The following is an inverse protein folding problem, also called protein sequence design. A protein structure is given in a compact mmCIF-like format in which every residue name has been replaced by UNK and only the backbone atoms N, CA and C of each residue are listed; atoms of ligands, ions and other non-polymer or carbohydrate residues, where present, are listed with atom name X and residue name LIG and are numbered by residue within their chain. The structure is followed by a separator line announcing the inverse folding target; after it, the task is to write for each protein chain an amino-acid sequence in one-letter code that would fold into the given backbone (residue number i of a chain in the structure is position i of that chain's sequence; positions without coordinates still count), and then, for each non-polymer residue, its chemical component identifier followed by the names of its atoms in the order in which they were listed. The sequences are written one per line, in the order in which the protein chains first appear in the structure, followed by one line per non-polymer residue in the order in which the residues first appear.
data_IF_058906663034
#
_entry.id   IF_058906663034
#
_cell.length_a   1.000
_cell.length_b   1.000
_cell.length_c   1.000
_cell.angle_alpha   90.00
_cell.angle_beta   90.00
_cell.angle_gamma   90.00
#
_symmetry.space_group_name_H-M   'P 1'
#
loop_
_entity.id
_entity.type
_entity.pdbx_description
1 polymer ?
#
# COMPACT_ATOMS: atom_id res chain seq x y z
N UNK A 1 -23.88 -27.39 -34.48
CA UNK A 1 -23.88 -25.44 -34.91
C UNK A 1 -22.84 -25.46 -35.50
N UNK A 2 -22.94 -25.58 -37.54
CA UNK A 2 -21.68 -25.28 -37.95
C UNK A 2 -21.10 -24.39 -38.30
N UNK A 3 -19.67 -24.13 -37.88
CA UNK A 3 -18.78 -23.03 -37.82
C UNK A 3 -18.35 -22.86 -39.55
N UNK A 4 -18.61 -22.06 -39.94
CA UNK A 4 -17.97 -21.66 -41.28
C UNK A 4 -16.86 -20.84 -41.22
N UNK A 5 -15.69 -21.80 -41.33
CA UNK A 5 -13.69 -20.89 -41.33
C UNK A 5 -14.25 -21.27 -42.48
N UNK A 6 -13.52 -19.57 -43.26
CA UNK A 6 -13.41 -19.84 -44.83
C UNK A 6 -12.40 -20.52 -45.58
N UNK A 7 -12.20 -21.81 -44.96
CA UNK A 7 -11.68 -23.32 -45.65
C UNK A 7 -13.02 -24.30 -45.45
N UNK A 8 -13.58 -24.08 -46.66
CA UNK A 8 -14.46 -25.18 -46.65
C UNK A 8 -14.36 -26.54 -46.07
N UNK A 9 -14.73 -26.98 -44.43
CA UNK A 9 -15.13 -27.74 -43.71
C UNK A 9 -15.91 -27.21 -42.67
N UNK A 10 -17.25 -27.46 -42.82
CA UNK A 10 -18.07 -27.50 -40.78
C UNK A 10 -17.34 -28.02 -40.02
N UNK A 11 -16.80 -27.21 -39.79
CA UNK A 11 -15.89 -28.04 -38.21
C UNK A 11 -17.75 -28.03 -36.90
N UNK A 12 -17.98 -29.06 -36.65
CA UNK A 12 -18.87 -29.69 -36.09
C UNK A 12 -18.05 -30.23 -34.85
N UNK A 13 -18.13 -28.12 -34.06
CA UNK A 13 -17.03 -28.45 -32.55
C UNK A 13 -18.77 -28.85 -31.46
N UNK A 14 -18.76 -30.10 -30.89
CA UNK A 14 -19.63 -30.10 -29.77
C UNK A 14 -19.38 -29.63 -28.77
N UNK A 15 -19.39 -28.29 -28.11
CA UNK A 15 -20.29 -27.49 -27.15
C UNK A 15 -21.31 -27.76 -25.93
N UNK A 16 -20.59 -28.59 -25.11
CA UNK A 16 -21.75 -28.69 -23.77
C UNK A 16 -22.63 -27.06 -23.32
N UNK A 17 -23.07 -26.65 -24.16
CA UNK A 17 -23.90 -25.39 -24.06
C UNK A 17 -25.06 -25.68 -22.99
N UNK A 18 -25.14 -25.11 -21.86
CA UNK A 18 -25.82 -25.06 -20.59
C UNK A 18 -26.70 -24.25 -21.11
N UNK A 19 -28.62 -24.25 -20.95
CA UNK A 19 -29.82 -23.82 -21.21
C UNK A 19 -29.47 -22.14 -20.69
N UNK A 20 -29.36 -21.24 -21.12
CA UNK A 20 -28.88 -20.24 -21.08
C UNK A 20 -28.52 -19.02 -21.68
N UNK A 21 -28.79 -17.81 -21.91
CA UNK A 21 -29.05 -16.74 -22.87
C UNK A 21 -28.20 -15.87 -22.28
N UNK A 22 -26.99 -15.43 -23.19
CA UNK A 22 -26.55 -14.03 -22.64
C UNK A 22 -24.95 -15.36 -21.53
N UNK A 23 -24.20 -16.15 -22.34
CA UNK A 23 -22.98 -16.71 -21.63
C UNK A 23 -21.82 -17.00 -22.11
N UNK A 24 -20.97 -17.15 -21.43
CA UNK A 24 -19.70 -17.46 -22.25
C UNK A 24 -19.12 -19.24 -21.99
N UNK A 25 -18.95 -19.74 -22.40
CA UNK A 25 -18.15 -20.95 -22.41
C UNK A 25 -16.56 -21.10 -22.90
N UNK A 26 -15.82 -21.28 -22.00
CA UNK A 26 -14.30 -21.31 -22.12
C UNK A 26 -14.00 -23.45 -22.73
N UNK A 27 -13.48 -23.98 -23.20
CA UNK A 27 -13.41 -24.98 -23.23
C UNK A 27 -11.29 -25.12 -23.70
N UNK A 28 -10.86 -26.10 -23.12
CA UNK A 28 -9.64 -26.30 -22.97
C UNK A 28 -9.38 -27.74 -23.43
N UNK A 29 -8.22 -28.40 -23.68
CA UNK A 29 -7.71 -30.00 -23.91
C UNK A 29 -6.69 -30.18 -22.95
N UNK A 30 -6.41 -31.00 -22.10
CA UNK A 30 -5.24 -30.94 -21.23
C UNK A 30 -4.63 -31.57 -21.97
N UNK A 31 -4.62 -32.76 -22.79
CA UNK A 31 -3.68 -33.73 -23.39
C UNK A 31 -2.76 -32.90 -24.67
N UNK A 32 -3.44 -31.68 -25.24
CA UNK A 32 -2.41 -30.67 -26.12
C UNK A 32 -2.37 -29.15 -25.18
N UNK A 33 -0.99 -29.12 -25.85
CA UNK A 33 -0.62 -27.50 -25.05
C UNK A 33 0.48 -27.20 -26.62
N UNK A 34 0.60 -26.04 -26.44
CA UNK A 34 1.83 -25.08 -27.22
C UNK A 34 2.79 -24.75 -26.80
N UNK A 35 3.57 -25.82 -25.47
CA UNK A 35 4.32 -25.38 -25.04
C UNK A 35 4.38 -25.21 -23.13
N UNK A 36 5.66 -25.17 -22.34
CA UNK A 36 5.62 -24.49 -21.03
C UNK A 36 4.86 -23.24 -20.94
N UNK A 37 3.70 -23.24 -19.94
CA UNK A 37 3.13 -21.95 -19.77
C UNK A 37 2.12 -21.56 -20.87
N UNK A 38 1.61 -22.77 -22.09
CA UNK A 38 0.82 -21.91 -22.97
C UNK A 38 -0.14 -23.02 -23.23
N UNK A 39 -1.29 -22.97 -23.18
CA UNK A 39 -2.87 -23.76 -23.42
C UNK A 39 -3.43 -22.63 -24.70
N UNK A 40 -4.10 -24.25 -25.10
CA UNK A 40 -5.39 -23.44 -26.24
C UNK A 40 -6.82 -23.28 -25.37
N UNK A 41 -7.23 -21.86 -25.43
CA UNK A 41 -8.16 -22.38 -25.17
C UNK A 41 -9.73 -21.54 -26.50
N UNK A 42 -10.95 -22.40 -26.53
CA UNK A 42 -11.44 -22.06 -27.20
C UNK A 42 -12.80 -21.15 -26.40
N UNK A 43 -13.11 -20.34 -27.20
CA UNK A 43 -14.73 -19.57 -26.30
C UNK A 43 -15.82 -19.34 -27.02
N UNK A 44 -16.75 -19.68 -26.32
CA UNK A 44 -18.29 -19.90 -27.76
C UNK A 44 -18.61 -18.75 -26.64
N UNK A 45 -19.34 -17.53 -27.17
CA UNK A 45 -20.22 -16.82 -26.66
C UNK A 45 -21.59 -17.30 -27.23
N UNK A 46 -22.54 -17.25 -26.04
CA UNK A 46 -23.73 -17.72 -26.63
C UNK A 46 -24.46 -16.30 -26.27
N UNK A 47 -24.98 -15.26 -27.25
CA UNK A 47 -25.93 -14.49 -27.25
C UNK A 47 -27.23 -14.43 -27.78
N UNK A 48 -28.17 -13.37 -27.63
CA UNK A 48 -29.23 -13.30 -28.30
C UNK A 48 -29.04 -13.25 -29.82
N UNK A 49 -28.46 -12.86 -30.37
CA UNK A 49 -27.11 -13.51 -31.75
C UNK A 49 -26.63 -12.11 -31.93
N UNK A 50 -25.42 -11.95 -32.68
CA UNK A 50 -24.87 -13.36 -33.28
C UNK A 50 -24.23 -14.27 -32.18
N UNK A 51 -23.80 -15.74 -32.45
CA UNK A 51 -23.07 -16.48 -31.44
C UNK A 51 -21.50 -16.34 -31.95
N UNK A 52 -20.79 -15.96 -30.99
CA UNK A 52 -18.79 -16.11 -31.53
C UNK A 52 -18.13 -17.00 -31.15
N UNK A 53 -17.81 -17.59 -31.79
CA UNK A 53 -16.28 -18.57 -31.74
C UNK A 53 -14.90 -18.16 -31.83
N UNK A 54 -14.25 -18.38 -30.37
CA UNK A 54 -12.90 -18.09 -30.57
C UNK A 54 -11.98 -19.03 -30.27
N UNK A 55 -10.80 -19.00 -30.82
CA UNK A 55 -9.86 -19.89 -30.72
C UNK A 55 -8.50 -19.27 -30.40
N UNK A 56 -8.23 -18.84 -28.95
CA UNK A 56 -7.13 -18.04 -28.50
C UNK A 56 -5.99 -19.32 -27.77
N UNK A 57 -4.84 -18.42 -27.83
CA UNK A 57 -3.68 -19.64 -27.17
C UNK A 57 -3.26 -18.07 -26.07
N UNK A 58 -3.43 -18.78 -25.23
CA UNK A 58 -3.02 -18.38 -23.67
C UNK A 58 -1.75 -18.99 -23.39
N UNK A 59 -0.67 -18.02 -23.48
CA UNK A 59 0.65 -18.27 -23.10
C UNK A 59 1.36 -16.70 -21.35
N UNK A 60 1.94 -17.58 -20.82
CA UNK A 60 2.60 -17.45 -19.26
C UNK A 60 3.46 -17.66 -19.33
N UNK A 61 4.48 -16.20 -19.82
CA UNK A 61 5.93 -16.15 -20.18
C UNK A 61 6.75 -16.55 -18.66
N UNK A 62 8.14 -17.38 -18.76
CA UNK A 62 8.85 -17.06 -17.19
C UNK A 62 8.87 -15.51 -17.02
N UNK A 63 9.49 -15.41 -15.21
CA UNK A 63 9.54 -14.39 -15.06
C UNK A 63 10.84 -13.45 -15.51
N UNK A 64 10.53 -12.01 -16.36
CA UNK A 64 11.98 -11.35 -16.90
C UNK A 64 12.58 -11.03 -15.70
N UNK A 65 14.21 -11.30 -16.35
CA UNK A 65 15.10 -11.19 -15.43
C UNK A 65 15.22 -11.97 -13.65
N UNK A 66 14.72 -13.10 -13.71
CA UNK A 66 14.88 -13.46 -12.79
C UNK A 66 16.26 -14.46 -12.26
N UNK A 67 16.68 -13.95 -11.52
CA UNK A 67 18.18 -14.26 -10.98
C UNK A 67 18.37 -15.30 -10.10
N UNK A 68 17.53 -15.64 -9.08
CA UNK A 68 17.00 -16.54 -8.16
C UNK A 68 16.04 -17.30 -8.62
N UNK A 69 15.67 -18.66 -8.05
CA UNK A 69 14.92 -19.45 -8.36
C UNK A 69 13.51 -18.86 -7.50
N UNK A 70 13.69 -18.23 -6.06
CA UNK A 70 12.68 -17.46 -5.71
C UNK A 70 11.78 -16.33 -6.45
N UNK A 71 12.24 -16.03 -7.14
CA UNK A 71 12.21 -14.66 -7.83
C UNK A 71 11.03 -15.39 -9.57
N UNK A 72 11.07 -16.40 -9.45
CA UNK A 72 10.48 -17.68 -11.18
C UNK A 72 8.99 -17.73 -10.15
N UNK A 73 8.31 -18.47 -11.60
CA UNK A 73 7.25 -18.94 -11.28
C UNK A 73 6.92 -20.49 -11.45
N UNK A 74 6.60 -21.45 -11.05
CA UNK A 74 6.91 -22.35 -11.26
C UNK A 74 6.44 -22.91 -12.77
N UNK A 75 6.70 -24.03 -13.43
CA UNK A 75 5.72 -24.24 -14.74
C UNK A 75 4.24 -24.80 -14.60
N UNK A 76 3.71 -25.21 -13.35
CA UNK A 76 2.58 -25.64 -13.18
C UNK A 76 1.51 -25.08 -12.98
N UNK A 77 2.56 -23.56 -12.27
CA UNK A 77 1.62 -22.29 -11.65
C UNK A 77 1.39 -21.75 -13.42
N UNK A 78 2.61 -21.20 -14.56
CA UNK A 78 2.29 -21.13 -15.35
C UNK A 78 1.09 -21.63 -16.50
N UNK A 79 1.54 -23.29 -16.39
CA UNK A 79 0.54 -23.77 -16.86
C UNK A 79 -1.02 -23.62 -16.34
N UNK A 80 -1.15 -23.78 -15.12
CA UNK A 80 -2.53 -23.29 -14.58
C UNK A 80 -3.16 -22.49 -14.45
N UNK A 81 -2.50 -21.23 -14.71
CA UNK A 81 -2.77 -20.22 -15.31
C UNK A 81 -3.21 -19.57 -16.83
N UNK A 82 -2.44 -20.00 -17.52
CA UNK A 82 -3.08 -20.42 -18.99
C UNK A 82 -4.16 -21.09 -19.33
N UNK A 83 -4.50 -21.99 -18.90
CA UNK A 83 -5.74 -23.15 -18.85
C UNK A 83 -6.57 -22.47 -17.70
N UNK A 84 -6.46 -21.66 -16.74
CA UNK A 84 -7.20 -21.84 -15.81
C UNK A 84 -8.88 -21.44 -15.63
N UNK A 85 -9.15 -20.59 -17.03
CA UNK A 85 -10.44 -19.65 -17.18
C UNK A 85 -11.42 -21.19 -17.40
N UNK A 86 -10.98 -22.32 -18.11
CA UNK A 86 -11.56 -23.70 -18.70
C UNK A 86 -11.51 -24.88 -17.85
N UNK A 87 -10.65 -25.10 -17.40
CA UNK A 87 -10.95 -25.74 -15.87
C UNK A 87 -11.92 -25.94 -14.89
N UNK A 88 -12.00 -26.79 -14.27
CA UNK A 88 -13.60 -27.57 -13.58
C UNK A 88 -13.07 -27.88 -12.16
N UNK A 89 -11.34 -27.84 -11.92
CA UNK A 89 -11.25 -29.01 -10.61
C UNK A 89 -10.96 -30.17 -10.53
N UNK A 90 -12.31 -30.65 -11.38
CA UNK A 90 -12.53 -31.79 -11.65
C UNK A 90 -12.48 -33.07 -12.86
N UNK A 91 -12.02 -34.38 -12.89
CA UNK A 91 -11.74 -35.12 -14.11
C UNK A 91 -13.52 -35.07 -14.81
N UNK A 92 -13.16 -35.08 -16.30
CA UNK A 92 -14.40 -34.14 -17.10
C UNK A 92 -15.70 -35.41 -16.74
N UNK A 93 -16.56 -33.99 -16.68
CA UNK A 93 -17.92 -34.31 -16.21
C UNK A 93 -18.48 -35.62 -17.46
N UNK A 94 -19.33 -36.09 -17.07
CA UNK A 94 -20.13 -37.57 -17.76
C UNK A 94 -21.10 -37.08 -19.02
N UNK A 95 -20.93 -35.78 -19.36
CA UNK A 95 -21.26 -35.17 -20.27
C UNK A 95 -20.59 -34.95 -21.72
N UNK A 96 -18.82 -34.79 -20.93
CA UNK A 96 -17.70 -34.97 -22.73
C UNK A 96 -17.75 -36.12 -22.50
N UNK A 97 -17.60 -37.12 -23.87
CA UNK A 97 -17.40 -38.47 -24.44
C UNK A 97 -15.61 -38.26 -23.72
N UNK A 98 -15.00 -37.31 -23.91
CA UNK A 98 -13.52 -37.03 -23.46
C UNK A 98 -12.98 -36.68 -22.45
N UNK A 99 -12.12 -37.50 -21.77
CA UNK A 99 -11.83 -36.90 -20.50
C UNK A 99 -10.69 -36.11 -20.52
N UNK A 100 -10.26 -35.71 -21.74
CA UNK A 100 -8.88 -34.96 -21.85
C UNK A 100 -9.46 -33.33 -21.68
N UNK A 101 -10.84 -33.24 -22.37
CA UNK A 101 -11.83 -32.02 -22.23
C UNK A 101 -12.25 -31.26 -21.26
N UNK A 102 -12.10 -30.02 -20.86
CA UNK A 102 -12.33 -29.45 -19.60
C UNK A 102 -13.23 -27.98 -19.99
N UNK A 103 -13.99 -27.67 -19.42
CA UNK A 103 -15.19 -26.67 -19.77
C UNK A 103 -15.20 -25.51 -18.54
N UNK A 104 -15.11 -24.60 -18.83
CA UNK A 104 -16.23 -24.00 -17.49
C UNK A 104 -17.35 -22.96 -18.56
N UNK A 105 -18.64 -22.85 -17.98
CA UNK A 105 -19.21 -22.18 -18.04
C UNK A 105 -19.66 -20.66 -17.17
N UNK A 106 -19.56 -19.70 -17.86
CA UNK A 106 -19.86 -18.54 -16.95
C UNK A 106 -20.72 -17.23 -17.38
N UNK A 107 -21.61 -16.85 -16.49
CA UNK A 107 -22.86 -16.27 -16.64
C UNK A 107 -22.69 -14.97 -17.14
N UNK A 108 -23.55 -14.24 -17.75
CA UNK A 108 -23.39 -12.65 -18.10
C UNK A 108 -23.11 -12.03 -16.91
N UNK A 109 -23.73 -12.13 -15.99
CA UNK A 109 -23.79 -11.07 -14.71
C UNK A 109 -22.18 -11.53 -14.03
N UNK A 110 -21.51 -12.65 -14.87
CA UNK A 110 -19.99 -12.42 -13.98
C UNK A 110 -19.00 -12.04 -15.09
N UNK A 111 -18.32 -11.14 -14.93
CA UNK A 111 -17.09 -10.42 -15.93
C UNK A 111 -16.37 -11.31 -16.75
N UNK A 112 -16.68 -12.26 -16.46
CA UNK A 112 -15.81 -13.15 -17.37
C UNK A 112 -16.86 -14.18 -18.74
N UNK A 113 -17.79 -13.83 -18.22
CA UNK A 113 -19.26 -14.22 -18.68
C UNK A 113 -19.70 -13.61 -20.07
N UNK A 114 -19.52 -12.02 -19.82
CA UNK A 114 -20.03 -10.72 -20.66
C UNK A 114 -19.40 -11.44 -22.17
N UNK A 115 -20.29 -11.14 -22.98
CA UNK A 115 -20.10 -10.58 -24.54
C UNK A 115 -18.92 -9.81 -25.28
N UNK A 116 -17.94 -10.72 -25.80
CA UNK A 116 -16.91 -9.53 -26.82
C UNK A 116 -17.89 -9.48 -28.04
N UNK A 117 -18.70 -10.23 -28.03
CA UNK A 117 -19.46 -9.92 -29.66
C UNK A 117 -18.57 -9.96 -30.93
N UNK A 118 -17.73 -10.49 -30.92
CA UNK A 118 -16.39 -11.06 -32.08
C UNK A 118 -15.41 -10.48 -31.77
N UNK A 119 -15.43 -9.61 -31.08
CA UNK A 119 -14.11 -8.69 -30.85
C UNK A 119 -13.05 -9.89 -29.59
N UNK A 120 -12.06 -10.00 -31.27
CA UNK A 120 -11.14 -11.24 -30.59
C UNK A 120 -9.63 -10.49 -30.14
N UNK A 121 -9.16 -9.33 -30.10
CA UNK A 121 -9.05 -8.35 -29.45
C UNK A 121 -9.41 -8.43 -27.95
N UNK A 122 -10.64 -8.18 -27.53
CA UNK A 122 -10.88 -7.63 -26.24
C UNK A 122 -11.59 -9.48 -25.53
N UNK A 123 -11.59 -10.38 -26.43
CA UNK A 123 -11.70 -11.68 -25.81
C UNK A 123 -9.87 -11.63 -25.37
N UNK A 124 -9.18 -11.71 -25.88
CA UNK A 124 -7.62 -12.04 -25.50
C UNK A 124 -7.10 -11.12 -24.32
N UNK A 125 -7.90 -10.30 -24.14
CA UNK A 125 -7.46 -9.42 -23.00
C UNK A 125 -8.04 -9.97 -21.80
N UNK A 126 -8.93 -10.01 -22.01
CA UNK A 126 -10.14 -10.81 -21.14
C UNK A 126 -9.71 -12.50 -20.90
N UNK A 127 -9.03 -13.24 -21.21
CA UNK A 127 -8.13 -14.26 -21.07
C UNK A 127 -7.32 -13.88 -20.22
N UNK A 128 -6.18 -12.65 -20.58
CA UNK A 128 -4.60 -12.18 -20.29
C UNK A 128 -5.21 -11.64 -18.57
N UNK A 129 -5.96 -11.17 -18.25
CA UNK A 129 -6.62 -10.65 -17.05
C UNK A 129 -7.06 -11.99 -16.27
N UNK A 130 -7.61 -13.07 -16.64
CA UNK A 130 -8.04 -14.12 -16.47
C UNK A 130 -6.69 -14.61 -15.59
N UNK A 131 -5.80 -15.27 -16.43
CA UNK A 131 -4.39 -15.85 -16.09
C UNK A 131 -3.55 -15.04 -15.31
N UNK A 132 -3.78 -13.60 -15.67
CA UNK A 132 -2.55 -13.03 -14.45
C UNK A 132 -3.55 -13.07 -13.05
N UNK A 133 -4.85 -12.89 -13.01
CA UNK A 133 -5.52 -13.17 -11.63
C UNK A 133 -5.48 -14.48 -10.67
N UNK A 134 -5.04 -15.88 -11.60
CA UNK A 134 -4.49 -16.92 -11.13
C UNK A 134 -3.32 -16.75 -10.78
N UNK A 135 -2.05 -16.17 -11.08
CA UNK A 135 -0.74 -15.62 -10.65
C UNK A 135 -0.75 -15.24 -9.79
N UNK A 136 -1.91 -14.23 -9.83
CA UNK A 136 -1.84 -13.41 -8.17
C UNK A 136 -2.46 -13.88 -7.01
N UNK A 137 -4.01 -14.90 -7.32
CA UNK A 137 -4.37 -15.85 -6.36
C UNK A 137 -3.32 -16.60 -5.91
N UNK A 138 -2.64 -17.47 -6.50
CA UNK A 138 -1.61 -18.11 -6.08
C UNK A 138 -0.23 -17.25 -5.41
N UNK A 139 -0.36 -16.35 -5.78
CA UNK A 139 1.00 -15.82 -4.55
C UNK A 139 0.37 -15.26 -3.70
N UNK A 140 -1.31 -14.90 -3.39
CA UNK A 140 -1.80 -14.81 -1.98
C UNK A 140 -1.47 -15.74 -1.20
N UNK A 141 -1.77 -16.98 -2.01
CA UNK A 141 -2.56 -18.24 -1.12
C UNK A 141 -0.66 -19.30 -0.82
N UNK A 142 0.43 -18.88 -1.52
CA UNK A 142 1.39 -19.43 -1.18
C UNK A 142 2.27 -19.08 0.06
N UNK A 143 2.76 -19.72 0.59
CA UNK A 143 3.18 -19.49 1.67
C UNK A 143 4.49 -18.82 1.77
N UNK A 144 4.65 -17.30 2.12
CA UNK A 144 5.53 -16.37 2.43
C UNK A 144 7.23 -17.27 2.41
N UNK A 145 8.03 -16.97 2.11
CA UNK A 145 9.43 -17.23 2.31
C UNK A 145 10.11 -16.20 2.29
N UNK A 146 10.91 -16.08 3.82
CA UNK A 146 12.28 -14.65 3.66
C UNK A 146 13.27 -15.17 2.98
N UNK A 147 13.53 -13.88 2.16
CA UNK A 147 14.85 -13.99 1.46
C UNK A 147 15.88 -12.99 2.27
N UNK A 148 17.30 -13.19 2.15
CA UNK A 148 17.30 -11.74 2.50
C UNK A 148 18.38 -11.09 1.23
N UNK A 149 17.42 -9.67 1.21
CA UNK A 149 17.68 -8.99 0.34
C UNK A 149 16.96 -7.67 0.48
N UNK A 150 17.04 -6.38 -0.79
CA UNK A 150 16.08 -5.68 -0.79
C UNK A 150 14.62 -5.61 -0.94
N UNK A 151 13.55 -5.71 -0.18
CA UNK A 151 12.42 -5.63 -0.78
C UNK A 151 12.01 -4.48 -1.79
N UNK A 152 11.15 -4.99 -2.64
CA UNK A 152 10.98 -3.43 -3.63
C UNK A 152 10.27 -2.91 -2.91
N UNK A 153 10.38 -1.40 -2.76
CA UNK A 153 9.85 -0.56 -2.05
C UNK A 153 9.12 0.05 -3.32
N UNK A 154 7.68 0.34 -3.03
CA UNK A 154 6.85 1.24 -3.96
C UNK A 154 7.75 2.64 -3.99
N UNK A 155 8.40 3.13 -5.01
CA UNK A 155 8.89 4.13 -5.03
C UNK A 155 8.12 5.74 -5.35
N UNK A 156 7.85 6.36 -4.68
CA UNK A 156 6.75 7.95 -5.15
C UNK A 156 7.49 8.64 -6.11
N UNK A 157 7.78 7.94 -7.47
CA UNK A 157 8.56 9.54 -8.04
C UNK A 157 7.48 10.60 -8.16
N UNK A 158 7.73 11.54 -7.62
CA UNK A 158 7.32 12.61 -7.94
C UNK A 158 8.03 13.63 -8.65
N UNK A 159 7.25 13.36 -10.23
CA UNK A 159 7.29 14.61 -11.17
C UNK A 159 6.81 15.75 -10.96
N UNK A 160 7.34 16.53 -10.84
CA UNK A 160 7.50 17.83 -10.81
C UNK A 160 7.68 18.35 -12.27
N UNK A 161 6.38 18.74 -13.25
CA UNK A 161 6.50 19.23 -14.33
C UNK A 161 6.72 20.83 -14.00
N UNK A 162 6.87 21.75 -13.18
CA UNK A 162 6.97 22.97 -13.46
C UNK A 162 7.92 23.47 -11.72
N UNK A 163 9.22 23.47 -11.67
CA UNK A 163 10.20 23.32 -10.40
C UNK A 163 9.74 25.14 -9.88
N UNK A 164 9.83 26.19 -10.81
CA UNK A 164 9.06 27.70 -10.87
C UNK A 164 7.70 27.92 -9.69
N UNK A 165 6.97 27.17 -10.04
CA UNK A 165 5.34 27.06 -8.91
C UNK A 165 5.69 26.34 -7.61
N UNK A 166 6.51 25.28 -7.74
CA UNK A 166 6.92 25.10 -6.34
C UNK A 166 7.58 25.41 -5.64
N UNK A 167 9.15 26.19 -5.91
CA UNK A 167 9.88 27.41 -5.21
C UNK A 167 8.85 28.15 -4.96
N UNK A 168 8.36 28.95 -5.69
CA UNK A 168 7.59 30.63 -5.31
C UNK A 168 6.56 30.41 -4.27
N UNK A 169 5.86 28.73 -3.98
CA UNK A 169 4.84 28.59 -3.27
C UNK A 169 5.43 28.45 -1.96
N UNK A 170 6.76 27.38 -1.46
CA UNK A 170 7.80 27.65 -1.00
C UNK A 170 8.55 28.38 -0.31
N UNK A 171 8.67 29.85 -1.52
CA UNK A 171 9.77 30.80 -0.35
C UNK A 171 8.27 31.69 -0.10
N UNK A 172 7.21 31.53 -1.02
CA UNK A 172 6.03 32.79 0.23
C UNK A 172 5.53 31.85 1.33
N UNK A 173 5.26 30.84 1.34
CA UNK A 173 4.94 30.12 2.38
C UNK A 173 5.88 31.03 3.33
N UNK A 174 7.38 30.52 3.72
CA UNK A 174 8.76 30.54 4.40
C UNK A 174 8.76 32.49 5.01
N UNK A 175 8.27 33.04 3.90
CA UNK A 175 8.38 34.29 3.75
C UNK A 175 7.04 34.91 4.91
N UNK A 176 5.94 34.19 4.62
CA UNK A 176 4.70 34.41 5.33
C UNK A 176 5.03 34.13 7.04
N UNK A 177 5.40 32.97 7.14
CA UNK A 177 5.64 32.45 8.46
C UNK A 177 6.43 33.32 9.25
N UNK A 178 7.90 33.99 7.96
CA UNK A 178 8.76 35.15 9.12
C UNK A 178 8.50 36.37 9.50
N UNK A 179 7.26 36.83 8.60
CA UNK A 179 6.70 37.89 8.74
C UNK A 179 5.57 37.95 10.14
N UNK A 180 4.94 36.85 10.65
CA UNK A 180 3.72 36.88 11.26
C UNK A 180 4.86 36.26 12.66
N UNK A 181 6.00 35.72 12.73
CA UNK A 181 6.99 35.49 13.62
C UNK A 181 7.40 36.74 14.12
N UNK A 182 8.11 37.91 13.48
CA UNK A 182 8.37 39.24 13.92
C UNK A 182 7.22 39.86 14.39
N UNK A 183 6.03 39.95 13.39
CA UNK A 183 4.90 40.59 14.00
C UNK A 183 4.69 39.74 15.59
N UNK A 184 4.71 39.15 15.91
CA UNK A 184 5.02 38.04 17.11
C UNK A 184 5.96 38.40 18.27
N UNK A 185 7.08 38.78 18.02
CA UNK A 185 7.89 38.96 18.38
C UNK A 185 8.16 40.58 19.05
N UNK A 186 7.67 41.35 17.81
CA UNK A 186 7.32 43.16 18.46
C UNK A 186 6.25 43.28 19.15
N UNK A 187 4.76 42.19 19.39
CA UNK A 187 3.51 42.63 20.22
C UNK A 187 4.45 41.99 21.64
N UNK A 188 5.21 41.04 21.23
CA UNK A 188 5.51 40.58 22.68
C UNK A 188 6.58 41.37 23.23
N UNK A 189 7.44 42.09 22.83
CA UNK A 189 8.46 42.94 23.31
C UNK A 189 7.41 44.62 23.80
N UNK A 190 6.01 44.52 22.81
CA UNK A 190 5.04 45.42 23.40
C UNK A 190 4.35 45.01 24.94
N UNK A 191 4.45 44.12 25.02
CA UNK A 191 3.72 43.69 26.21
C UNK A 191 4.52 43.85 27.65
N UNK A 192 4.11 45.34 28.03
CA UNK A 192 4.41 45.52 29.72
C UNK A 192 4.33 44.81 30.59
N UNK A 193 5.33 43.87 30.80
CA UNK A 193 5.28 42.74 32.19
C UNK A 193 4.66 43.34 33.22
N UNK A 194 3.58 43.18 33.85
CA UNK A 194 3.06 43.96 34.82
C UNK A 194 4.01 43.98 36.05
N UNK A 195 4.28 44.98 36.82
CA UNK A 195 5.51 44.58 37.54
C UNK A 195 4.50 44.05 39.05
N UNK A 196 4.86 42.92 39.13
CA UNK A 196 3.91 41.57 39.76
C UNK A 196 4.15 40.73 38.90
N UNK A 197 4.18 40.09 37.60
CA UNK A 197 4.31 38.82 37.22
C UNK A 197 5.31 37.62 37.36
N UNK A 198 5.67 36.59 37.45
CA UNK A 198 6.05 35.64 37.63
C UNK A 198 7.22 35.71 36.87
N UNK A 199 7.51 36.45 35.88
CA UNK A 199 8.75 36.99 34.72
C UNK A 199 9.72 38.05 35.86
N UNK A 200 8.96 38.85 36.26
CA UNK A 200 9.84 39.90 37.26
C UNK A 200 10.51 39.25 38.35
N UNK A 201 9.91 38.11 39.32
CA UNK A 201 10.35 37.13 39.80
C UNK A 201 11.42 36.79 39.56
N UNK A 202 11.53 36.03 38.34
CA UNK A 202 12.67 35.09 37.87
C UNK A 202 14.21 35.95 37.63
N UNK A 203 13.82 37.70 37.03
CA UNK A 203 14.83 38.32 37.01
C UNK A 203 15.39 38.61 38.01
N UNK A 204 14.66 38.59 39.72
CA UNK A 204 15.26 38.64 40.41
C UNK A 204 16.29 37.89 41.06
N UNK A 205 15.36 36.35 40.89
CA UNK A 205 16.24 34.94 40.44
C UNK A 205 17.68 34.93 40.27
N UNK A 206 17.61 35.34 38.95
CA UNK A 206 18.52 35.62 37.81
C UNK A 206 20.08 35.95 38.40
N UNK A 207 20.22 36.53 39.46
CA UNK A 207 21.68 37.34 39.93
C UNK A 207 21.94 35.93 41.20
N UNK A 208 20.75 35.72 41.70
CA UNK A 208 21.21 34.40 42.88
C UNK A 208 21.49 32.98 42.23
N UNK A 209 20.54 32.98 40.99
CA UNK A 209 21.18 31.66 40.10
C UNK A 209 22.24 31.83 39.42
N UNK A 210 23.45 32.56 39.04
CA UNK A 210 24.38 33.38 38.37
C UNK A 210 25.37 32.90 39.26
N UNK A 211 25.12 33.61 40.96
CA UNK A 211 26.02 33.20 42.18
C UNK A 211 26.28 31.80 42.50
N UNK A 212 24.97 30.85 42.39
CA UNK A 212 25.18 29.55 42.73
C UNK A 212 25.85 28.22 41.85
N UNK A 213 26.06 29.13 40.81
CA UNK A 213 26.58 28.10 39.52
C UNK A 213 27.74 28.98 39.39
N UNK A 214 28.83 29.47 39.71
CA UNK A 214 29.95 30.41 39.60
C UNK A 214 30.76 29.77 41.59
N UNK A 215 29.79 29.47 41.97
CA UNK A 215 30.68 28.97 43.57
C UNK A 215 30.47 27.57 43.57
N UNK A 216 30.21 26.84 42.44
CA UNK A 216 30.64 25.00 41.95
C UNK A 216 31.84 25.56 41.49
N UNK A 217 32.72 26.42 41.53
CA UNK A 217 34.14 25.87 40.81
C UNK A 217 35.10 26.58 42.01
N UNK A 218 34.47 26.08 43.00
CA UNK A 218 35.56 25.61 44.27
C UNK A 218 36.09 24.72 44.57
N UNK A 219 37.02 24.13 44.64
CA UNK A 219 37.59 22.68 45.66
C UNK A 219 37.27 22.54 46.60
N UNK A 220 36.84 21.65 47.39
CA UNK A 220 36.47 21.51 48.63
C UNK A 220 37.36 21.56 49.94
N UNK A 221 37.52 22.09 50.05
CA UNK A 221 37.86 22.44 51.52
C UNK A 221 37.18 22.93 52.66
N UNK A 222 35.54 23.39 52.69
CA UNK A 222 34.87 23.61 54.12
C UNK A 222 34.27 22.77 54.30
N UNK A 223 34.57 22.96 56.15
CA UNK A 223 33.97 22.24 57.15
C UNK A 223 32.09 22.04 56.99
N UNK A 224 31.81 21.05 56.56
CA UNK A 224 30.31 20.63 56.61
C UNK A 224 29.53 21.37 57.86
N UNK A 225 29.32 22.92 58.00
CA UNK A 225 28.59 23.13 58.96
C UNK A 225 27.07 22.95 57.91
N UNK A 226 26.05 22.31 58.78
CA UNK A 226 25.10 22.01 58.18
C UNK A 226 23.44 22.43 58.57
N UNK A 227 24.15 24.04 58.07
CA UNK A 227 22.81 25.00 58.02
C UNK A 227 22.24 25.46 56.97
N UNK A 228 21.41 24.64 56.48
CA UNK A 228 20.20 24.66 55.13
C UNK A 228 19.56 25.47 55.23
N UNK A 229 19.50 27.07 54.73
CA UNK A 229 19.09 28.26 54.74
C UNK A 229 17.75 28.02 53.76
N UNK A 230 16.70 28.17 54.24
CA UNK A 230 15.12 27.61 53.43
C UNK A 230 14.20 28.67 53.07
N UNK A 231 13.65 29.61 52.22
CA UNK A 231 13.36 30.45 51.90
C UNK A 231 11.57 29.39 52.05
N UNK A 232 10.98 30.21 52.59
CA UNK A 232 9.26 29.61 52.93
C UNK A 232 8.56 30.87 52.51
N UNK A 233 7.34 30.70 52.13
CA UNK A 233 6.43 32.15 51.73
C UNK A 233 5.19 31.36 52.80
N UNK A 234 4.56 32.92 53.44
CA UNK A 234 3.52 32.85 54.51
C UNK A 234 2.32 33.25 53.33
N UNK A 235 1.21 33.38 53.22
CA UNK A 235 -0.15 34.25 52.72
C UNK A 235 -0.24 35.37 53.75
N UNK A 236 -0.22 36.31 53.83
CA UNK A 236 -0.76 37.10 54.53
C UNK A 236 -2.40 37.34 54.21
N UNK A 237 -3.15 38.43 54.94
CA UNK A 237 -4.56 38.29 54.91
C UNK A 237 -5.11 39.19 54.56
N UNK A 238 -3.91 40.27 53.55
CA UNK A 238 -4.39 41.03 52.27
C UNK A 238 -3.95 39.99 50.88
N UNK A 239 -3.76 38.52 51.26
CA UNK A 239 -3.54 38.21 49.91
C UNK A 239 -2.23 38.15 49.06
N UNK A 240 -1.41 38.58 49.89
CA UNK A 240 0.32 39.32 49.47
C UNK A 240 0.85 37.92 49.88
N UNK A 241 2.39 37.01 49.38
CA UNK A 241 3.07 36.41 50.01
C UNK A 241 4.47 37.11 50.87
N UNK A 242 4.65 37.02 52.01
CA UNK A 242 5.60 37.06 52.80
C UNK A 242 6.52 36.40 52.45
N UNK A 243 7.84 36.64 52.30
CA UNK A 243 9.14 35.47 51.76
C UNK A 243 9.97 35.66 53.32
N UNK A 244 10.17 35.09 53.96
CA UNK A 244 11.50 35.14 55.21
C UNK A 244 12.28 33.50 55.33
N UNK A 245 13.32 34.16 55.49
CA UNK A 245 14.03 33.25 55.84
C UNK A 245 14.14 32.41 57.06
N UNK A 246 13.86 30.82 57.06
CA UNK A 246 14.42 30.24 58.29
C UNK A 246 15.66 29.25 57.92
N UNK A 247 16.57 28.97 59.46
CA UNK A 247 17.64 28.34 59.25
C UNK A 247 17.09 26.87 59.93
N UNK A 248 16.71 26.31 58.97
CA UNK A 248 16.57 24.65 59.70
C UNK A 248 17.89 23.80 60.16
N UNK A 249 17.59 24.08 61.62
CA UNK A 249 18.74 23.14 62.75
C UNK A 249 18.59 21.81 62.73
N UNK A 250 19.13 20.87 62.06
CA UNK A 250 19.09 19.43 62.09
C UNK A 250 19.58 19.19 63.52
N UNK A 251 19.00 19.00 64.73
CA UNK A 251 19.19 18.72 66.24
C UNK A 251 19.55 16.57 65.99
N UNK A 252 20.28 16.28 65.93
CA UNK A 252 20.81 15.32 65.96
C UNK A 252 19.99 14.01 67.24
#
# INVERSE_FOLDING_TARGET
MSLDNGANMPLDIFFPLPDGANQTTYLTNSSTNCGTGCRFISAVEVSERPTWYYNCTVAVSAVAQATAPEHDVSDSIRDLAAAGIALQGFQATSRLRDPSLQFQVYPAESTFGLPMKGFAKAMGMKLARFAIGVVAVTAETNSPIAINGMVPKQGLRLIVDHWDYASLILVMVAALHLVLGIGAALVASRVVIPTGGPVALAQVLRPLANHATTTKRQPATARSSTDRWMYRSRVMPDGSYDLYMEEEFKLN
#
